data_IF_019062227510
#
_entry.id   IF_019062227510
#
_cell.length_a   1.000
_cell.length_b   1.000
_cell.length_c   1.000
_cell.angle_alpha   90.00
_cell.angle_beta   90.00
_cell.angle_gamma   90.00
#
_symmetry.space_group_name_H-M   'P 1'
#
loop_
_entity.id
_entity.type
_entity.pdbx_description
1 polymer ?
#
# COMPACT_ATOMS: atom_id res chain seq x y z
N UNK A 1 -46.14 -8.18 2.35
CA UNK A 1 -44.82 -7.20 2.59
C UNK A 1 -43.69 -8.02 3.12
N UNK A 2 -43.08 -7.96 1.90
CA UNK A 2 -41.69 -8.68 1.61
C UNK A 2 -40.38 -8.10 2.75
N UNK A 3 -40.51 -7.90 3.70
CA UNK A 3 -39.62 -7.43 4.81
C UNK A 3 -37.82 -7.59 3.40
N UNK A 4 -37.47 -6.65 3.44
CA UNK A 4 -35.89 -6.33 2.63
C UNK A 4 -34.96 -6.66 3.89
N UNK A 5 -34.60 -8.17 3.96
CA UNK A 5 -33.29 -8.21 5.09
C UNK A 5 -32.27 -7.40 4.53
N UNK A 6 -31.70 -6.31 5.67
CA UNK A 6 -30.85 -5.79 5.12
C UNK A 6 -29.65 -6.49 5.06
N UNK A 7 -28.89 -6.80 3.87
CA UNK A 7 -27.54 -8.11 4.16
C UNK A 7 -26.44 -7.62 4.26
N UNK A 8 -26.13 -5.93 4.24
CA UNK A 8 -25.14 -6.05 4.93
C UNK A 8 -24.96 -4.96 6.44
N UNK A 9 -24.31 -5.92 7.28
CA UNK A 9 -24.20 -5.57 8.77
C UNK A 9 -23.20 -3.79 8.26
N UNK A 10 -23.96 -3.06 9.33
CA UNK A 10 -23.51 -1.78 9.43
C UNK A 10 -21.97 -1.73 9.13
N UNK A 11 -21.20 -0.83 8.12
CA UNK A 11 -19.66 -0.84 7.88
C UNK A 11 -19.35 -0.41 9.38
N UNK A 12 -18.36 -0.99 9.83
CA UNK A 12 -17.58 -0.35 10.85
C UNK A 12 -16.66 0.27 10.53
N UNK A 13 -16.60 1.43 10.54
CA UNK A 13 -15.67 2.86 9.81
C UNK A 13 -14.30 2.73 10.74
N UNK A 14 -14.71 2.71 12.23
CA UNK A 14 -13.40 2.51 13.02
C UNK A 14 -12.24 1.13 12.45
N UNK A 15 -12.62 0.08 12.34
CA UNK A 15 -12.06 -1.17 11.76
C UNK A 15 -11.73 -1.23 10.44
N UNK A 16 -12.48 -0.53 9.62
CA UNK A 16 -12.38 -0.07 8.42
C UNK A 16 -11.09 0.92 8.27
N UNK A 17 -11.13 1.65 8.71
CA UNK A 17 -10.04 2.28 9.39
C UNK A 17 -8.67 2.40 9.35
N UNK A 18 -8.45 1.32 10.58
CA UNK A 18 -7.61 0.40 11.31
C UNK A 18 -6.57 -0.27 10.46
N UNK A 19 -7.66 -1.59 9.18
CA UNK A 19 -7.14 -2.03 8.45
C UNK A 19 -6.45 -1.57 7.32
N UNK A 20 -7.02 -0.22 7.14
CA UNK A 20 -6.52 0.78 5.96
C UNK A 20 -5.21 1.25 6.21
N UNK A 21 -5.22 1.53 7.61
CA UNK A 21 -3.28 2.21 8.39
C UNK A 21 -3.02 1.20 8.01
N UNK A 22 -3.23 -0.08 8.65
CA UNK A 22 -2.31 -1.74 8.76
C UNK A 22 -2.26 -1.78 7.34
N UNK A 23 -2.56 -1.72 6.28
CA UNK A 23 -1.99 -1.99 5.00
C UNK A 23 -1.12 -0.42 4.41
N UNK A 24 -1.80 0.43 4.20
CA UNK A 24 -0.72 1.88 3.59
C UNK A 24 0.27 1.80 4.37
N UNK A 25 0.06 1.22 5.73
CA UNK A 25 1.71 1.20 6.34
C UNK A 25 2.15 0.46 6.17
N UNK A 26 2.24 -0.97 5.72
CA UNK A 26 2.79 -1.60 5.31
C UNK A 26 3.78 -1.41 3.31
N UNK A 27 3.53 -0.71 2.95
CA UNK A 27 3.54 -0.10 1.65
C UNK A 27 4.73 -0.28 1.02
N UNK A 28 5.66 0.21 2.11
CA UNK A 28 7.16 0.40 1.81
C UNK A 28 7.84 -0.72 2.50
N UNK A 29 7.22 -1.27 3.07
CA UNK A 29 7.72 -3.09 3.88
C UNK A 29 7.91 -3.94 2.55
N UNK A 30 6.75 -3.81 1.61
CA UNK A 30 6.20 -4.78 0.48
C UNK A 30 7.33 -3.53 -0.44
N UNK A 31 7.25 -2.91 -0.79
CA UNK A 31 7.86 -1.86 -2.03
C UNK A 31 9.50 -2.37 -1.52
N UNK A 32 9.93 -2.46 -0.73
CA UNK A 32 11.56 -3.16 -0.43
C UNK A 32 11.99 -4.16 -0.75
N UNK A 33 10.97 -4.95 -0.43
CA UNK A 33 11.23 -6.80 -0.70
C UNK A 33 10.90 -6.66 -2.25
N UNK A 34 9.86 -6.01 -2.73
CA UNK A 34 9.42 -6.14 -4.87
C UNK A 34 10.68 -5.98 -5.50
N UNK A 35 11.93 -4.63 -4.53
CA UNK A 35 12.80 -4.39 -5.31
C UNK A 35 14.08 -5.29 -5.09
N UNK A 36 14.21 -5.58 -3.95
CA UNK A 36 15.27 -6.64 -3.53
C UNK A 36 14.88 -7.84 -4.60
N UNK A 37 13.80 -8.42 -4.42
CA UNK A 37 13.43 -9.67 -5.52
C UNK A 37 14.23 -9.70 -7.21
N UNK A 38 13.94 -8.27 -7.20
CA UNK A 38 14.20 -7.94 -8.71
C UNK A 38 15.35 -7.96 -8.97
N UNK A 39 16.39 -7.92 -7.84
CA UNK A 39 18.15 -7.64 -8.41
C UNK A 39 18.16 -9.17 -8.13
N UNK A 40 17.45 -10.35 -7.25
CA UNK A 40 18.07 -11.50 -7.44
C UNK A 40 17.35 -12.69 -8.31
N UNK A 41 16.10 -12.10 -8.66
CA UNK A 41 15.69 -12.40 -10.56
C UNK A 41 16.46 -12.75 -11.58
N UNK A 42 17.76 -11.65 -11.52
CA UNK A 42 18.54 -11.49 -12.60
C UNK A 42 19.63 -12.80 -12.41
N UNK A 43 19.72 -13.73 -13.40
CA UNK A 43 20.40 -14.69 -14.10
C UNK A 43 21.72 -14.51 -13.34
N UNK A 44 22.04 -15.42 -12.41
CA UNK A 44 23.30 -15.59 -11.43
C UNK A 44 24.74 -15.67 -12.41
N UNK A 45 25.83 -15.16 -12.31
CA UNK A 45 26.93 -15.10 -12.97
C UNK A 45 27.20 -16.53 -12.75
N UNK A 46 27.57 -16.85 -13.76
CA UNK A 46 28.17 -18.23 -14.55
C UNK A 46 29.07 -18.41 -13.99
N UNK A 47 29.77 -19.16 -12.52
CA UNK A 47 30.47 -19.13 -11.88
C UNK A 47 30.71 -21.16 -12.25
N UNK A 48 31.78 -21.77 -12.16
CA UNK A 48 31.74 -22.99 -12.63
C UNK A 48 30.96 -24.29 -12.01
N UNK A 49 29.61 -25.18 -12.54
CA UNK A 49 29.98 -26.31 -12.11
C UNK A 49 28.44 -26.39 -11.33
N UNK A 50 27.42 -27.21 -11.79
CA UNK A 50 26.19 -27.28 -10.36
C UNK A 50 26.40 -28.30 -9.28
N UNK A 51 26.06 -27.54 -8.27
CA UNK A 51 25.79 -28.20 -6.85
C UNK A 51 24.60 -28.99 -7.11
N UNK A 52 24.56 -30.24 -6.41
CA UNK A 52 23.39 -30.98 -6.53
C UNK A 52 21.97 -29.93 -5.96
N UNK A 53 20.41 -30.46 -6.39
CA UNK A 53 19.69 -29.63 -6.05
C UNK A 53 19.19 -29.73 -4.66
N UNK A 54 19.18 -28.98 -4.02
CA UNK A 54 18.75 -29.36 -2.49
C UNK A 54 17.20 -29.57 -2.81
N UNK A 55 16.42 -30.49 -2.12
CA UNK A 55 15.14 -30.34 -2.18
C UNK A 55 14.25 -29.35 -1.82
N UNK A 56 13.46 -28.66 -2.68
CA UNK A 56 12.99 -27.32 -2.21
C UNK A 56 12.62 -26.22 -3.49
N UNK A 57 11.69 -26.09 -4.17
CA UNK A 57 11.47 -24.81 -5.15
C UNK A 57 11.89 -23.90 -4.62
N UNK A 58 12.86 -23.26 -4.05
CA UNK A 58 13.26 -22.50 -3.41
C UNK A 58 13.17 -20.73 -4.70
N UNK A 59 13.70 -21.21 -5.79
CA UNK A 59 13.54 -20.28 -6.82
C UNK A 59 11.92 -20.03 -7.08
N UNK A 60 11.22 -20.70 -7.07
CA UNK A 60 9.58 -20.74 -7.56
C UNK A 60 8.91 -19.82 -6.49
N UNK A 61 9.30 -20.32 -5.07
CA UNK A 61 8.54 -19.36 -3.84
C UNK A 61 8.89 -18.07 -4.48
N UNK A 62 10.38 -17.52 -4.40
CA UNK A 62 10.58 -16.33 -4.59
C UNK A 62 9.71 -15.51 -5.40
N UNK A 63 9.32 -16.13 -6.81
CA UNK A 63 9.18 -15.94 -7.63
C UNK A 63 7.80 -15.58 -7.05
N UNK A 64 6.73 -16.04 -6.71
CA UNK A 64 5.83 -15.83 -6.39
C UNK A 64 5.73 -14.93 -5.46
N UNK A 65 6.22 -15.04 -4.45
CA UNK A 65 6.37 -13.62 -3.43
C UNK A 65 6.82 -12.18 -3.89
N UNK A 66 7.84 -12.58 -4.76
CA UNK A 66 7.29 -10.75 -5.67
C UNK A 66 6.56 -10.84 -6.49
N UNK A 67 5.73 -11.71 -7.20
CA UNK A 67 4.35 -11.15 -8.05
C UNK A 67 3.50 -10.93 -6.89
N UNK A 68 3.13 -11.39 -5.33
CA UNK A 68 2.30 -10.94 -4.14
C UNK A 68 2.71 -9.90 -4.19
N UNK A 69 4.01 -9.35 -4.03
CA UNK A 69 4.78 -7.93 -3.51
C UNK A 69 4.16 -7.29 -4.33
N UNK A 70 4.82 -7.00 -5.94
CA UNK A 70 3.93 -6.23 -6.67
C UNK A 70 2.97 -5.48 -6.88
N UNK A 71 1.35 -7.12 -6.67
CA UNK A 71 0.28 -7.33 -6.70
C UNK A 71 0.25 -5.82 -5.45
N UNK A 72 0.46 -6.24 -4.05
CA UNK A 72 0.21 -5.25 -2.87
C UNK A 72 0.68 -4.03 -3.46
N UNK A 73 1.90 -3.93 -3.95
CA UNK A 73 1.77 -2.45 -3.93
C UNK A 73 0.74 -1.86 -5.06
N UNK A 74 0.29 -2.45 -6.28
CA UNK A 74 -0.40 -2.39 -7.34
C UNK A 74 -2.29 -1.65 -6.64
N UNK A 75 -2.29 -2.59 -5.71
CA UNK A 75 -3.13 -2.26 -5.49
C UNK A 75 -3.13 -1.12 -4.21
N UNK A 76 -2.45 -0.87 -3.75
CA UNK A 76 -2.45 0.57 -2.48
C UNK A 76 -2.46 1.63 -3.94
N UNK A 77 -1.53 1.85 -4.75
CA UNK A 77 -1.41 2.67 -5.32
C UNK A 77 -2.52 2.80 -6.19
N UNK A 78 -3.38 2.09 -6.77
CA UNK A 78 -4.78 2.05 -7.84
C UNK A 78 -5.88 2.32 -6.51
N UNK A 79 -6.37 1.67 -5.62
CA UNK A 79 -7.02 1.99 -4.60
C UNK A 79 -6.40 3.65 -4.31
N UNK A 80 -5.39 4.40 -4.00
CA UNK A 80 -5.42 5.82 -3.50
C UNK A 80 -6.03 6.48 -4.93
N UNK A 81 -5.61 5.88 -6.23
CA UNK A 81 -5.83 6.53 -7.68
C UNK A 81 -7.05 6.86 -7.74
N UNK A 82 -7.74 6.05 -7.45
CA UNK A 82 -9.68 5.80 -7.89
C UNK A 82 -10.13 6.94 -6.89
N UNK A 83 -9.46 6.95 -5.79
CA UNK A 83 -10.37 8.64 -5.05
C UNK A 83 -10.26 9.51 -6.15
N UNK A 84 -11.51 10.02 -6.02
CA UNK A 84 -12.34 11.31 -6.83
C UNK A 84 -11.26 12.53 -6.64
N UNK A 85 -11.33 12.79 -5.44
CA UNK A 85 -10.46 13.82 -4.97
C UNK A 85 -9.15 14.28 -5.01
N UNK A 86 -8.44 15.31 -5.79
CA UNK A 86 -6.99 15.16 -5.87
C UNK A 86 -6.33 15.57 -4.59
N UNK A 87 -6.69 16.38 -3.75
CA UNK A 87 -6.42 16.92 -2.53
C UNK A 87 -6.06 15.54 -1.71
N UNK A 88 -7.21 14.66 -1.91
CA UNK A 88 -7.33 13.80 -1.09
C UNK A 88 -5.82 12.45 -1.55
N UNK A 89 -5.91 12.45 -2.35
CA UNK A 89 -4.45 11.58 -2.94
C UNK A 89 -3.20 12.17 -2.33
N UNK A 90 -3.41 13.67 -3.14
CA UNK A 90 -1.73 14.25 -2.43
C UNK A 90 -1.71 14.05 -0.77
N UNK A 91 -2.76 13.94 0.16
CA UNK A 91 -2.54 13.45 1.49
C UNK A 91 -2.27 12.04 1.64
N UNK A 92 -2.77 11.29 1.31
CA UNK A 92 -2.70 9.88 1.71
C UNK A 92 -1.09 9.25 0.56
N UNK A 93 -0.74 10.20 -0.64
CA UNK A 93 0.17 9.81 -1.00
C UNK A 93 1.64 10.31 -0.13
N UNK A 94 1.32 11.44 0.09
CA UNK A 94 2.41 12.25 0.81
C UNK A 94 2.55 11.48 2.43
N UNK A 95 1.38 10.78 2.85
CA UNK A 95 1.76 10.37 3.78
C UNK A 95 2.04 8.73 4.06
N UNK A 96 1.70 7.81 3.08
CA UNK A 96 1.88 6.44 3.02
C UNK A 96 2.95 5.95 2.09
N UNK A 97 3.03 5.86 0.82
CA UNK A 97 3.59 6.04 -0.82
C UNK A 97 4.63 6.95 -0.93
N UNK A 98 5.10 8.23 -0.25
CA UNK A 98 6.20 9.19 -0.38
C UNK A 98 7.29 8.38 1.09
N UNK A 99 8.21 8.41 0.48
CA UNK A 99 9.25 8.05 1.50
C UNK A 99 9.49 9.07 2.70
N UNK A 100 9.69 8.42 4.33
CA UNK A 100 9.65 9.03 5.34
C UNK A 100 11.04 10.76 5.30
N UNK A 101 11.89 9.92 4.17
CA UNK A 101 13.26 11.27 4.09
C UNK A 101 12.60 11.94 3.34
N UNK A 102 11.40 12.09 2.10
CA UNK A 102 11.46 13.09 1.11
C UNK A 102 9.55 14.00 1.55
N UNK A 103 9.44 12.38 2.40
CA UNK A 103 7.57 13.18 2.54
C UNK A 103 7.74 15.01 2.92
N UNK A 104 6.57 15.84 2.70
CA UNK A 104 6.53 16.86 3.18
C UNK A 104 5.59 16.65 4.29
N UNK A 105 6.34 17.71 5.45
CA UNK A 105 5.98 17.89 7.01
C UNK A 105 4.13 18.47 6.63
N UNK A 106 2.96 17.96 7.42
CA UNK A 106 2.05 18.92 7.61
C UNK A 106 1.59 19.95 7.39
N UNK A 107 2.85 20.59 7.85
CA UNK A 107 2.43 22.16 7.64
C UNK A 107 2.57 22.24 6.38
N UNK A 108 3.49 21.80 5.47
CA UNK A 108 3.90 22.05 4.23
C UNK A 108 2.90 21.32 3.25
N UNK A 109 1.85 20.55 3.65
CA UNK A 109 0.80 19.98 3.09
C UNK A 109 -0.24 20.85 2.82
N UNK A 110 -0.44 21.43 4.20
CA UNK A 110 -1.53 22.22 4.56
C UNK A 110 -1.50 24.02 3.38
N UNK A 111 -0.05 24.16 3.73
CA UNK A 111 0.06 25.35 2.72
C UNK A 111 0.49 24.72 1.30
N UNK A 112 0.65 23.88 0.17
CA UNK A 112 0.43 23.95 -0.79
C UNK A 112 -0.88 22.95 -0.88
N UNK A 113 -1.76 22.59 -0.29
CA UNK A 113 -3.26 22.62 -0.23
C UNK A 113 -4.22 23.53 0.00
N UNK A 114 -3.79 24.63 0.55
CA UNK A 114 -4.56 26.26 0.67
C UNK A 114 -5.73 25.26 2.17
N UNK A 115 -5.01 24.33 2.87
CA UNK A 115 -6.34 24.03 3.89
C UNK A 115 -5.75 24.16 5.94
N UNK A 116 -6.23 24.44 6.66
CA UNK A 116 -5.94 23.95 7.91
C UNK A 116 -4.90 23.09 7.89
N UNK A 117 -3.83 23.10 8.80
CA UNK A 117 -3.13 22.13 9.26
C UNK A 117 -3.48 20.94 9.97
N UNK A 118 -5.18 21.29 10.78
CA UNK A 118 -5.85 20.37 11.11
C UNK A 118 -6.66 19.05 10.54
N UNK A 119 -7.20 19.85 9.27
CA UNK A 119 -8.04 19.24 8.38
C UNK A 119 -7.27 18.52 7.58
N UNK A 120 -6.00 18.63 7.80
CA UNK A 120 -4.87 17.49 6.97
C UNK A 120 -4.89 16.07 7.99
N UNK A 121 -4.75 16.57 9.27
CA UNK A 121 -4.95 14.66 9.88
C UNK A 121 -6.20 14.32 10.13
N UNK A 122 -7.38 15.05 10.00
CA UNK A 122 -8.53 14.97 9.90
C UNK A 122 -8.62 14.25 8.91
N UNK A 123 -8.94 14.23 7.64
CA UNK A 123 -9.16 14.12 6.23
C UNK A 123 -8.33 12.62 5.90
N UNK A 124 -7.30 12.63 7.03
CA UNK A 124 -6.48 11.00 6.65
C UNK A 124 -7.02 10.24 7.11
N UNK A 125 -8.01 10.04 8.54
CA UNK A 125 -9.03 9.45 8.98
C UNK A 125 -10.31 9.25 8.62
N UNK A 126 -10.94 10.46 7.70
CA UNK A 126 -12.10 10.21 7.19
C UNK A 126 -12.13 9.17 5.52
N UNK A 127 -10.55 9.94 4.93
CA UNK A 127 -10.68 8.90 3.65
C UNK A 127 -10.55 7.66 3.89
N UNK A 128 -10.36 7.14 5.06
CA UNK A 128 -9.96 5.80 4.89
C UNK A 128 -11.39 5.05 5.09
N UNK A 129 -11.77 5.43 5.62
CA UNK A 129 -13.00 5.05 5.86
C UNK A 129 -13.97 4.48 4.36
N UNK A 130 -13.64 5.07 3.37
CA UNK A 130 -14.09 5.17 2.15
C UNK A 130 -13.53 4.53 1.38
N UNK A 131 -12.67 3.31 2.01
CA UNK A 131 -11.94 2.80 0.88
C UNK A 131 -12.88 1.24 0.70
N UNK A 132 -14.24 1.00 1.04
CA UNK A 132 -14.69 0.32 0.99
C UNK A 132 -16.31 0.90 0.26
#
# INVERSE_FOLDING_TARGET
MVRATRYFSPIDHDKTIENAKEVLGNYWHHKRLAQRTKIVLRSPVMDGMPKSPSYGNKAEDKLVSHADELYYIACCEGAIESIENEDYRIILVESYLTPKTTRKSSLQLAAHLHVDRREVNTFSDSLLSDFL
#
